data_IF_609882585392
#
_entry.id   IF_609882585392
#
_cell.length_a   1.000
_cell.length_b   1.000
_cell.length_c   1.000
_cell.angle_alpha   90.00
_cell.angle_beta   90.00
_cell.angle_gamma   90.00
#
_symmetry.space_group_name_H-M   'P 1'
#
loop_
_entity.id
_entity.type
_entity.pdbx_description
1 polymer ?
#
# COMPACT_ATOMS: atom_id res chain seq x y z
N UNK A 1 13.08 65.55 12.01
CA UNK A 1 12.46 64.39 12.85
C UNK A 1 12.23 63.34 12.02
N UNK A 2 12.65 63.00 11.11
CA UNK A 2 11.89 61.96 9.91
C UNK A 2 11.88 60.53 10.69
N UNK A 3 10.62 59.77 10.19
CA UNK A 3 10.39 58.37 10.67
C UNK A 3 10.44 57.86 9.32
N UNK A 4 11.10 56.71 9.15
CA UNK A 4 11.33 56.21 7.93
C UNK A 4 10.31 55.25 7.64
N UNK A 5 9.22 55.24 6.66
CA UNK A 5 7.51 54.65 6.62
C UNK A 5 8.85 53.30 5.82
N UNK A 6 8.87 52.09 6.56
CA UNK A 6 9.10 50.65 6.03
C UNK A 6 8.12 50.04 4.88
N UNK A 7 8.12 50.59 3.82
CA UNK A 7 7.79 49.81 2.59
C UNK A 7 8.08 47.84 2.67
N UNK A 8 7.34 47.39 3.39
CA UNK A 8 7.36 45.90 2.57
C UNK A 8 7.17 45.67 1.62
N UNK A 9 8.10 45.50 0.60
CA UNK A 9 7.68 45.20 -0.46
C UNK A 9 7.30 43.81 -0.70
N UNK A 10 5.98 43.12 -1.12
CA UNK A 10 5.62 41.57 -1.34
C UNK A 10 6.39 41.28 -2.21
N UNK A 11 7.11 40.23 -1.79
CA UNK A 11 8.19 39.62 -1.93
C UNK A 11 7.70 38.51 -3.51
N UNK A 12 7.62 39.12 -4.31
CA UNK A 12 6.68 37.66 -5.99
C UNK A 12 7.95 36.25 -5.40
N UNK A 13 7.53 35.62 -4.64
CA UNK A 13 7.74 34.40 -4.74
C UNK A 13 8.15 33.98 -6.00
N UNK A 14 9.22 33.81 -6.33
CA UNK A 14 9.29 32.92 -7.80
C UNK A 14 8.80 31.63 -8.03
N UNK A 15 7.78 31.19 -8.97
CA UNK A 15 7.27 29.65 -8.76
C UNK A 15 7.91 28.42 -9.47
N UNK A 16 9.07 28.78 -10.02
CA UNK A 16 10.29 28.02 -9.81
C UNK A 16 11.13 27.09 -8.57
N UNK A 17 10.84 28.67 -7.65
CA UNK A 17 11.58 28.26 -6.38
C UNK A 17 10.84 27.52 -5.39
N UNK A 18 9.59 27.48 -5.60
CA UNK A 18 8.51 26.46 -4.28
C UNK A 18 8.95 25.54 -4.14
N UNK A 19 8.92 24.63 -3.00
CA UNK A 19 9.40 23.56 -2.53
C UNK A 19 7.92 22.38 -3.73
N UNK A 20 7.08 22.61 -3.74
CA UNK A 20 6.26 21.99 -4.87
C UNK A 20 6.79 21.70 -5.97
N UNK A 21 7.29 22.57 -6.66
CA UNK A 21 8.02 22.66 -8.10
C UNK A 21 9.37 21.69 -8.14
N UNK A 22 9.95 22.06 -6.83
CA UNK A 22 11.37 21.39 -6.43
C UNK A 22 10.75 19.72 -6.91
N UNK A 23 10.06 19.59 -6.14
CA UNK A 23 9.56 18.42 -5.59
C UNK A 23 8.90 17.45 -6.59
N UNK A 24 8.18 18.00 -7.24
CA UNK A 24 7.70 17.86 -8.28
C UNK A 24 8.06 17.47 -9.97
N UNK A 25 9.44 18.40 -10.01
CA UNK A 25 10.40 18.31 -11.17
C UNK A 25 11.14 17.23 -10.66
N UNK A 26 11.70 17.49 -9.77
CA UNK A 26 12.94 15.93 -9.25
C UNK A 26 11.71 14.14 -9.62
N UNK A 27 10.45 14.31 -9.06
CA UNK A 27 10.24 12.80 -8.67
C UNK A 27 9.78 12.81 -10.51
N UNK A 28 9.38 13.69 -11.27
CA UNK A 28 8.96 13.51 -12.78
C UNK A 28 9.94 13.49 -13.79
N UNK A 29 11.46 14.03 -12.98
CA UNK A 29 12.58 13.49 -14.20
C UNK A 29 13.16 12.25 -13.26
N UNK A 30 12.95 11.77 -12.36
CA UNK A 30 13.43 10.57 -11.87
C UNK A 30 12.62 9.49 -12.38
N UNK A 31 11.47 9.36 -12.66
CA UNK A 31 10.45 8.70 -13.66
C UNK A 31 10.68 7.33 -12.70
N UNK A 32 9.86 7.34 -11.36
CA UNK A 32 10.03 6.47 -10.67
C UNK A 32 9.52 5.32 -11.18
N UNK A 33 8.67 5.04 -12.34
CA UNK A 33 8.23 3.70 -13.10
C UNK A 33 9.34 3.06 -13.79
N UNK A 34 10.22 3.70 -14.59
CA UNK A 34 11.05 3.41 -14.95
C UNK A 34 12.12 2.67 -14.51
N UNK A 35 12.62 3.71 -13.36
CA UNK A 35 13.41 3.26 -12.09
C UNK A 35 12.74 2.01 -11.52
N UNK A 36 12.14 2.19 -11.28
CA UNK A 36 11.45 0.24 -10.65
C UNK A 36 11.85 -0.74 -11.45
N UNK A 37 11.16 -0.82 -12.69
CA UNK A 37 11.75 -1.64 -13.92
C UNK A 37 13.06 -1.79 -14.00
N UNK A 38 14.05 -0.94 -13.99
CA UNK A 38 15.37 -1.19 -13.87
C UNK A 38 16.10 -1.60 -12.90
N UNK A 39 14.91 -1.17 -11.36
CA UNK A 39 15.30 -1.99 -9.85
C UNK A 39 14.65 -3.99 -10.08
N UNK A 40 13.92 -3.92 -10.44
CA UNK A 40 13.02 -5.46 -10.71
C UNK A 40 14.01 -6.35 -11.70
N UNK A 41 14.68 -5.81 -12.62
CA UNK A 41 15.63 -5.78 -13.80
C UNK A 41 16.86 -6.41 -13.17
N UNK A 42 17.38 -5.03 -12.05
CA UNK A 42 18.52 -5.77 -11.36
C UNK A 42 18.67 -6.49 -10.56
N UNK A 43 16.96 -6.96 -9.46
CA UNK A 43 16.77 -7.96 -8.70
C UNK A 43 17.15 -9.15 -9.37
N UNK A 44 16.10 -9.43 -10.43
CA UNK A 44 16.24 -10.64 -11.18
C UNK A 44 17.61 -10.93 -11.51
N UNK A 45 18.44 -9.65 -11.85
CA UNK A 45 19.76 -10.59 -11.76
C UNK A 45 20.50 -11.01 -10.84
N UNK A 46 20.43 -10.40 -9.81
CA UNK A 46 21.16 -10.59 -8.56
C UNK A 46 20.68 -12.12 -8.03
N UNK A 47 19.24 -12.18 -8.11
CA UNK A 47 19.00 -13.46 -7.79
C UNK A 47 19.30 -14.91 -8.61
N UNK A 48 19.34 -14.82 -9.77
CA UNK A 48 20.39 -15.33 -10.99
C UNK A 48 22.00 -15.66 -10.46
N UNK A 49 22.26 -14.53 -10.05
CA UNK A 49 23.66 -14.66 -9.70
C UNK A 49 23.96 -15.29 -8.46
N UNK A 50 23.01 -14.99 -7.32
CA UNK A 50 22.97 -16.19 -6.41
C UNK A 50 22.64 -17.74 -6.78
N UNK A 51 21.88 -18.06 -7.30
CA UNK A 51 22.03 -19.18 -7.83
C UNK A 51 22.72 -19.59 -8.59
N UNK A 52 23.51 -19.41 -9.85
CA UNK A 52 24.41 -19.76 -10.58
C UNK A 52 25.55 -20.03 -9.89
N UNK A 53 25.60 -18.96 -8.84
CA UNK A 53 26.85 -19.20 -7.48
C UNK A 53 26.45 -20.66 -7.09
N UNK A 54 25.59 -20.88 -6.24
CA UNK A 54 25.32 -22.38 -5.44
C UNK A 54 25.26 -23.36 -6.29
N UNK A 55 24.98 -23.09 -7.87
CA UNK A 55 25.25 -24.56 -8.60
C UNK A 55 26.51 -24.22 -9.07
N UNK A 56 27.43 -23.32 -9.43
CA UNK A 56 28.80 -23.93 -9.69
C UNK A 56 29.90 -24.42 -8.10
N UNK A 57 29.08 -23.82 -7.00
CA UNK A 57 29.88 -24.34 -5.81
C UNK A 57 29.71 -25.27 -5.28
N UNK A 58 28.12 -26.32 -5.79
CA UNK A 58 27.99 -27.59 -5.62
C UNK A 58 28.82 -28.52 -6.60
N UNK A 59 28.80 -27.75 -7.92
CA UNK A 59 29.68 -28.56 -8.83
C UNK A 59 30.41 -28.89 -8.54
N UNK A 60 31.34 -27.72 -7.70
CA UNK A 60 33.05 -27.65 -7.54
C UNK A 60 33.22 -28.46 -6.31
N UNK A 61 32.59 -28.54 -5.29
CA UNK A 61 32.30 -29.87 -4.59
C UNK A 61 32.36 -31.32 -4.93
N UNK A 62 31.17 -31.29 -5.72
CA UNK A 62 31.42 -32.94 -6.44
C UNK A 62 32.79 -33.06 -7.25
N UNK A 63 32.58 -32.14 -7.64
CA UNK A 63 34.29 -32.21 -8.88
C UNK A 63 35.39 -32.53 -7.75
N UNK A 64 35.52 -32.21 -6.67
CA UNK A 64 36.52 -32.10 -5.51
C UNK A 64 36.66 -33.47 -5.03
N UNK A 65 35.31 -34.17 -4.31
CA UNK A 65 35.23 -35.18 -4.12
C UNK A 65 35.43 -36.28 -5.15
N UNK A 66 35.14 -36.47 -6.49
CA UNK A 66 35.36 -37.35 -7.23
C UNK A 66 36.79 -37.21 -7.32
N UNK A 67 37.67 -35.97 -7.55
CA UNK A 67 38.89 -35.51 -7.68
C UNK A 67 40.09 -36.58 -6.23
N UNK A 68 39.08 -36.53 -5.74
CA UNK A 68 40.04 -37.19 -4.09
C UNK A 68 39.75 -38.68 -4.34
N UNK A 69 38.94 -39.39 -5.42
CA UNK A 69 38.83 -40.83 -5.28
C UNK A 69 39.33 -41.60 -6.93
N UNK A 70 39.78 -40.62 -7.37
CA UNK A 70 40.24 -40.85 -8.40
C UNK A 70 41.89 -41.50 -8.66
N UNK A 71 42.41 -41.80 -9.34
CA UNK A 71 43.78 -42.43 -9.39
C UNK A 71 44.76 -41.46 -9.14
N UNK A 72 46.32 -41.49 -9.27
CA UNK A 72 47.11 -40.57 -9.34
C UNK A 72 47.01 -39.84 -11.10
N UNK A 73 46.98 -40.95 -12.16
CA UNK A 73 47.14 -40.86 -13.26
C UNK A 73 46.00 -39.65 -13.95
N UNK A 74 44.98 -40.05 -13.25
CA UNK A 74 43.20 -39.33 -13.41
C UNK A 74 43.41 -38.46 -12.80
N UNK A 75 44.29 -38.34 -11.94
CA UNK A 75 44.52 -36.74 -10.99
C UNK A 75 45.72 -35.86 -11.52
N UNK A 76 46.88 -36.17 -11.82
CA UNK A 76 47.28 -35.73 -12.60
C UNK A 76 46.42 -34.69 -14.05
N UNK A 77 45.51 -35.75 -14.94
CA UNK A 77 44.65 -35.07 -15.90
C UNK A 77 43.97 -33.93 -15.71
N UNK A 78 42.93 -34.31 -14.69
CA UNK A 78 41.98 -33.25 -14.07
C UNK A 78 42.30 -32.12 -13.28
N UNK A 79 43.69 -32.10 -12.46
CA UNK A 79 43.84 -31.04 -11.82
C UNK A 79 43.34 -29.69 -12.70
N UNK A 80 44.49 -29.71 -13.75
CA UNK A 80 44.19 -28.55 -14.35
C UNK A 80 42.90 -27.58 -14.66
N UNK A 81 41.75 -28.80 -14.91
CA UNK A 81 40.31 -28.15 -15.19
C UNK A 81 39.90 -27.92 -13.77
N UNK A 82 40.07 -28.70 -12.43
CA UNK A 82 39.91 -28.55 -11.71
C UNK A 82 39.98 -26.91 -10.93
N UNK A 83 41.06 -26.45 -11.23
CA UNK A 83 42.59 -25.42 -10.48
C UNK A 83 41.49 -24.31 -11.54
N UNK A 84 40.90 -24.48 -12.31
CA UNK A 84 40.83 -23.60 -13.49
C UNK A 84 39.00 -23.29 -13.22
N UNK A 85 38.04 -24.14 -13.15
CA UNK A 85 36.90 -24.33 -12.20
C UNK A 85 36.89 -23.07 -11.13
N UNK A 86 38.22 -23.29 -9.79
CA UNK A 86 38.12 -22.71 -8.97
C UNK A 86 38.27 -20.97 -9.09
N UNK A 87 39.23 -20.99 -9.83
CA UNK A 87 39.47 -19.26 -10.46
C UNK A 87 38.41 -18.78 -10.97
N UNK A 88 37.63 -19.19 -11.61
CA UNK A 88 36.19 -19.21 -12.46
C UNK A 88 35.33 -18.63 -11.48
N UNK A 89 34.88 -19.27 -10.35
CA UNK A 89 34.04 -19.03 -9.28
C UNK A 89 34.63 -17.75 -8.66
N UNK A 90 35.90 -17.77 -7.88
CA UNK A 90 36.47 -17.11 -7.25
C UNK A 90 36.19 -15.18 -7.82
N UNK A 91 36.17 -15.96 -10.06
CA UNK A 91 36.38 -14.03 -10.49
C UNK A 91 34.77 -13.77 -10.58
N UNK A 92 33.49 -15.19 -10.59
CA UNK A 92 32.45 -14.75 -10.55
C UNK A 92 32.31 -14.09 -9.39
N UNK A 93 32.37 -14.40 -7.98
CA UNK A 93 31.66 -13.96 -6.80
C UNK A 93 32.36 -12.70 -6.53
N UNK A 94 33.40 -12.73 -7.31
CA UNK A 94 34.11 -10.64 -7.23
C UNK A 94 33.28 -9.97 -8.59
N UNK A 95 32.75 -10.58 -9.68
CA UNK A 95 31.74 -9.78 -10.44
C UNK A 95 30.28 -9.65 -9.61
N UNK A 96 29.88 -10.84 -8.60
CA UNK A 96 28.56 -10.80 -7.84
C UNK A 96 28.51 -9.46 -6.63
N UNK A 97 29.59 -9.57 -6.26
CA UNK A 97 30.03 -8.99 -4.94
C UNK A 97 30.01 -6.87 -5.96
N UNK A 98 30.93 -6.95 -6.78
CA UNK A 98 31.01 -5.25 -7.77
C UNK A 98 29.55 -5.11 -7.69
N UNK A 99 28.64 -5.93 -8.83
CA UNK A 99 27.21 -6.14 -9.23
C UNK A 99 26.04 -5.69 -8.19
N UNK A 100 26.01 -6.29 -7.07
CA UNK A 100 25.35 -6.25 -5.94
C UNK A 100 25.68 -4.45 -5.51
N UNK A 101 26.83 -4.59 -5.18
CA UNK A 101 27.38 -2.74 -4.51
C UNK A 101 27.11 -1.90 -5.02
N UNK A 102 27.22 -2.03 -6.55
CA UNK A 102 26.98 -1.24 -7.79
C UNK A 102 25.00 -1.04 -7.80
N UNK A 103 24.55 -2.01 -7.62
CA UNK A 103 23.47 -1.95 -7.77
C UNK A 103 22.53 -1.20 -6.31
N UNK A 104 23.29 -1.41 -5.09
CA UNK A 104 22.90 -0.70 -3.72
C UNK A 104 23.30 0.85 -3.77
N UNK A 105 24.81 1.62 -3.81
CA UNK A 105 25.12 2.20 -4.26
C UNK A 105 24.41 3.32 -4.81
N UNK A 106 23.71 2.83 -6.40
CA UNK A 106 23.13 3.78 -7.54
C UNK A 106 21.64 3.97 -6.79
N UNK A 107 21.44 3.15 -5.88
CA UNK A 107 19.66 3.67 -5.45
C UNK A 107 20.06 4.47 -4.21
N UNK A 108 21.20 4.31 -3.58
CA UNK A 108 21.38 5.10 -2.22
C UNK A 108 21.56 6.61 -2.96
N UNK A 109 22.13 6.99 -3.99
CA UNK A 109 22.72 8.20 -4.55
C UNK A 109 21.24 8.92 -4.96
N UNK A 110 20.70 8.11 -6.00
CA UNK A 110 19.65 8.81 -6.10
C UNK A 110 18.39 9.37 -5.21
N UNK A 111 18.68 8.71 -3.93
CA UNK A 111 17.30 8.66 -2.68
C UNK A 111 18.09 9.60 -1.92
N UNK A 112 19.32 9.81 -1.94
CA UNK A 112 20.14 11.01 -1.23
C UNK A 112 19.80 12.32 -1.72
N UNK A 113 19.86 12.37 -3.25
CA UNK A 113 19.63 13.20 -4.01
C UNK A 113 17.85 13.95 -4.55
N UNK A 114 17.45 12.56 -3.67
CA UNK A 114 15.99 13.23 -3.56
C UNK A 114 15.71 14.30 -2.90
N UNK A 115 14.57 15.25 -3.36
CA UNK A 115 14.49 16.46 -2.43
C UNK A 115 13.20 15.87 -1.58
N UNK A 116 13.32 16.22 -0.40
CA UNK A 116 12.22 16.55 1.14
C UNK A 116 11.14 16.23 0.04
N UNK A 117 10.16 15.44 0.25
CA UNK A 117 8.68 16.08 -0.15
C UNK A 117 8.00 16.82 0.60
N UNK A 118 7.92 16.30 2.41
CA UNK A 118 7.49 16.69 3.15
C UNK A 118 7.25 18.54 3.02
N UNK A 119 8.20 19.21 2.70
CA UNK A 119 7.51 20.70 2.54
C UNK A 119 6.77 21.36 1.30
N UNK A 120 6.87 20.44 -0.32
CA UNK A 120 5.90 20.66 -0.83
C UNK A 120 4.00 20.37 -0.59
N UNK A 121 4.23 19.12 0.15
CA UNK A 121 2.91 18.56 0.73
C UNK A 121 2.44 19.38 1.88
N UNK A 122 3.10 19.83 2.69
CA UNK A 122 2.74 21.13 3.72
C UNK A 122 2.05 21.98 2.66
N UNK A 123 2.88 22.69 1.93
CA UNK A 123 2.37 23.68 1.26
C UNK A 123 0.97 23.43 0.27
N UNK A 124 0.89 22.73 -0.34
CA UNK A 124 -0.52 22.48 -1.01
C UNK A 124 -1.38 22.06 0.63
N UNK A 125 -1.15 21.33 1.38
CA UNK A 125 -2.06 21.32 2.12
C UNK A 125 -2.57 22.80 2.97
N UNK A 126 -1.81 23.41 3.44
CA UNK A 126 -1.98 24.86 3.25
C UNK A 126 -2.76 25.72 2.21
N UNK A 127 -2.41 25.61 1.10
CA UNK A 127 -3.29 26.01 -0.32
C UNK A 127 -4.61 25.65 -0.20
N UNK A 128 -4.91 24.45 0.02
CA UNK A 128 -6.33 24.30 0.27
C UNK A 128 -6.89 24.11 1.23
N UNK A 129 -6.29 24.34 2.05
CA UNK A 129 -6.95 24.59 3.57
C UNK A 129 -7.65 26.39 3.58
N UNK A 130 -6.45 26.98 3.36
CA UNK A 130 -6.73 28.71 2.56
C UNK A 130 -8.06 28.39 1.60
N UNK A 131 -7.93 27.50 0.37
CA UNK A 131 -9.31 27.46 -0.54
C UNK A 131 -10.25 27.34 0.11
N UNK A 132 -10.25 26.13 1.29
CA UNK A 132 -11.68 25.65 2.19
C UNK A 132 -12.00 26.57 2.64
N UNK A 133 -11.48 27.62 3.69
CA UNK A 133 -11.43 28.70 4.04
C UNK A 133 -11.97 30.01 3.40
N UNK A 134 -11.53 30.53 2.25
CA UNK A 134 -12.77 31.21 1.59
C UNK A 134 -13.64 30.54 0.89
N UNK A 135 -13.79 29.66 0.24
CA UNK A 135 -15.23 28.93 -0.05
C UNK A 135 -16.14 28.87 1.29
N UNK A 136 -15.47 28.86 2.58
CA UNK A 136 -16.80 28.93 3.09
C UNK A 136 -17.27 30.30 3.40
N UNK A 137 -16.24 31.37 3.73
CA UNK A 137 -16.62 32.10 3.55
C UNK A 137 -17.51 33.00 2.71
N UNK A 138 -17.27 32.43 1.36
CA UNK A 138 -18.29 32.81 0.32
C UNK A 138 -19.51 31.97 0.12
N UNK A 139 -19.75 31.08 1.18
CA UNK A 139 -21.45 30.86 1.25
C UNK A 139 -22.52 32.13 1.54
N UNK A 140 -23.47 31.62 1.13
CA UNK A 140 -24.19 32.76 1.96
C UNK A 140 -24.29 32.14 3.35
N UNK A 141 -24.39 33.06 4.17
CA UNK A 141 -24.25 32.87 5.82
C UNK A 141 -25.66 32.25 5.96
N UNK A 142 -26.13 31.18 6.76
CA UNK A 142 -27.29 31.03 6.96
C UNK A 142 -28.64 31.98 7.20
N UNK A 143 -28.05 32.90 8.41
CA UNK A 143 -28.40 33.92 8.61
C UNK A 143 -28.84 34.74 7.46
N UNK A 144 -27.95 35.06 6.77
CA UNK A 144 -28.71 35.58 5.21
C UNK A 144 -29.48 35.01 4.29
N UNK A 145 -29.46 33.65 4.47
CA UNK A 145 -30.27 32.93 4.10
C UNK A 145 -31.55 33.40 4.40
N UNK A 146 -32.15 33.13 5.25
CA UNK A 146 -33.04 33.11 6.54
C UNK A 146 -33.65 34.30 6.34
N UNK A 147 -32.79 35.73 6.06
CA UNK A 147 -33.35 36.99 6.51
C UNK A 147 -33.70 37.16 5.03
N UNK A 148 -33.24 37.28 3.70
CA UNK A 148 -33.44 36.70 2.39
C UNK A 148 -35.08 36.08 2.33
N UNK A 149 -35.45 34.49 2.64
CA UNK A 149 -36.33 33.87 2.75
C UNK A 149 -38.08 34.90 3.73
N UNK A 150 -37.42 35.37 4.71
CA UNK A 150 -38.14 36.36 5.96
C UNK A 150 -38.77 37.75 4.57
N UNK A 151 -37.46 38.09 3.71
CA UNK A 151 -37.71 39.28 2.67
C UNK A 151 -38.54 38.48 2.03
N UNK A 152 -38.87 37.50 1.13
CA UNK A 152 -39.24 37.08 0.35
C UNK A 152 -40.83 36.69 0.97
N UNK A 153 -40.96 35.96 2.13
CA UNK A 153 -42.17 35.72 2.73
C UNK A 153 -43.23 37.00 3.14
N UNK A 154 -42.47 38.41 3.30
CA UNK A 154 -43.29 39.45 3.91
C UNK A 154 -43.59 39.74 2.37
N UNK A 155 -42.31 39.55 1.01
CA UNK A 155 -42.52 40.16 -0.03
C UNK A 155 -44.38 39.74 -0.60
N UNK A 156 -44.45 38.45 -0.34
CA UNK A 156 -45.47 37.41 -0.68
C UNK A 156 -46.53 37.86 0.19
N UNK A 157 -46.29 38.14 1.05
CA UNK A 157 -48.01 39.25 2.11
C UNK A 157 -48.07 40.18 1.95
N UNK A 158 -47.22 40.92 1.39
CA UNK A 158 -47.40 42.30 1.20
C UNK A 158 -48.09 43.14 0.04
N UNK A 159 -47.82 42.05 -1.29
CA UNK A 159 -48.89 42.31 -2.51
C UNK A 159 -48.78 41.98 -3.71
N UNK A 160 -48.50 40.79 -3.59
CA UNK A 160 -48.84 39.69 -4.97
C UNK A 160 -49.06 38.47 -4.97
N UNK A 161 -50.28 37.91 -4.78
CA UNK A 161 -50.80 36.53 -5.36
C UNK A 161 -51.64 36.19 -3.53
N UNK A 162 -52.54 36.92 -3.34
CA UNK A 162 -53.56 36.03 -2.71
C UNK A 162 -53.90 35.07 -3.43
N UNK A 163 -54.15 34.70 -4.24
CA UNK A 163 -54.48 33.59 -4.71
C UNK A 163 -53.41 32.02 -5.17
N UNK A 164 -51.96 32.29 -5.11
CA UNK A 164 -51.34 31.40 -4.85
C UNK A 164 -50.88 30.93 -4.17
N UNK A 165 -51.10 31.72 -2.95
CA UNK A 165 -49.89 31.99 -1.85
C UNK A 165 -51.22 29.72 -0.93
N UNK A 166 -51.64 29.58 -1.11
CA UNK A 166 -52.41 28.21 -0.61
C UNK A 166 -50.98 27.32 -1.44
N UNK A 167 -51.05 26.84 -2.83
CA UNK A 167 -49.92 26.13 -3.41
C UNK A 167 -48.87 26.32 -2.83
N UNK A 168 -48.24 26.92 -2.48
CA UNK A 168 -47.08 27.62 -1.98
C UNK A 168 -46.90 26.90 -0.76
N UNK A 169 -47.35 27.48 0.37
CA UNK A 169 -47.22 26.54 1.39
C UNK A 169 -47.46 25.20 1.38
N UNK A 170 -48.26 24.91 0.84
CA UNK A 170 -48.29 23.43 -0.05
C UNK A 170 -46.96 22.63 -0.58
N UNK A 171 -46.69 23.04 -1.09
CA UNK A 171 -44.96 22.85 -2.08
C UNK A 171 -43.89 23.06 -0.92
N UNK A 172 -43.97 24.20 -0.57
CA UNK A 172 -42.77 24.80 0.87
C UNK A 172 -42.58 23.91 2.12
N UNK A 173 -44.20 22.94 2.42
CA UNK A 173 -44.58 22.16 3.46
C UNK A 173 -43.98 20.75 3.40
N UNK A 174 -44.30 20.83 1.76
CA UNK A 174 -43.74 19.43 1.17
C UNK A 174 -42.24 18.89 1.10
N UNK A 175 -41.69 20.16 0.65
CA UNK A 175 -40.03 20.48 0.71
C UNK A 175 -39.13 20.21 2.45
N UNK A 176 -40.27 20.92 3.25
CA UNK A 176 -39.63 21.01 4.92
C UNK A 176 -39.80 19.38 5.31
N UNK A 177 -40.96 18.79 5.04
CA UNK A 177 -41.07 17.06 5.49
C UNK A 177 -40.42 16.47 4.66
N UNK A 178 -39.63 16.31 3.19
CA UNK A 178 -38.59 15.56 2.88
C UNK A 178 -37.24 15.67 3.80
N UNK A 179 -37.28 16.92 3.55
CA UNK A 179 -35.75 17.52 4.20
C UNK A 179 -35.96 17.40 4.89
N UNK A 180 -36.86 16.98 6.34
CA UNK A 180 -37.45 16.02 7.73
C UNK A 180 -36.74 14.93 7.65
N UNK A 181 -37.08 14.24 6.52
CA UNK A 181 -37.36 12.68 6.29
C UNK A 181 -35.63 12.47 5.83
N UNK A 182 -35.18 13.02 5.43
CA UNK A 182 -33.52 13.15 5.02
C UNK A 182 -32.67 13.28 6.39
N UNK A 183 -33.10 14.34 6.80
CA UNK A 183 -32.13 14.42 8.22
C UNK A 183 -32.64 13.26 9.14
N UNK A 184 -33.69 12.70 9.22
CA UNK A 184 -33.84 11.78 10.13
C UNK A 184 -33.37 10.51 9.09
N UNK A 185 -33.08 10.29 8.10
CA UNK A 185 -32.69 9.06 7.41
C UNK A 185 -30.82 9.49 7.39
N UNK A 186 -30.79 10.64 7.60
CA UNK A 186 -28.82 10.82 7.75
C UNK A 186 -28.65 10.44 9.60
N UNK A 187 -29.88 11.17 9.92
CA UNK A 187 -29.20 10.48 11.41
C UNK A 187 -29.12 8.88 11.96
N UNK A 188 -30.24 7.85 11.12
CA UNK A 188 -30.11 6.71 11.25
C UNK A 188 -29.04 6.32 10.75
N UNK A 189 -28.24 6.57 9.71
CA UNK A 189 -27.20 6.45 8.90
C UNK A 189 -25.86 6.92 9.57
N UNK A 190 -25.79 7.97 10.26
CA UNK A 190 -24.85 8.37 11.33
C UNK A 190 -24.56 7.72 12.48
N UNK A 191 -26.61 6.79 12.62
CA UNK A 191 -25.87 5.88 14.04
C UNK A 191 -25.15 4.57 13.25
N UNK A 192 -26.17 3.90 12.47
CA UNK A 192 -24.84 2.75 11.96
C UNK A 192 -23.70 2.78 11.79
N UNK A 193 -23.13 4.49 11.38
CA UNK A 193 -21.96 4.31 10.85
C UNK A 193 -21.21 4.43 12.51
N UNK A 194 -21.42 5.07 12.81
CA UNK A 194 -20.96 5.13 14.35
C UNK A 194 -20.99 3.39 15.30
N UNK A 195 -22.06 2.39 15.05
CA UNK A 195 -21.80 1.27 15.91
C UNK A 195 -20.97 0.35 14.45
N UNK A 196 -21.29 0.45 14.04
CA UNK A 196 -19.90 -0.32 12.86
C UNK A 196 -18.65 0.30 13.40
N UNK A 197 -18.19 1.44 13.87
CA UNK A 197 -16.90 1.56 13.82
C UNK A 197 -16.39 1.57 15.38
N UNK A 198 -17.60 1.12 16.23
CA UNK A 198 -17.37 0.78 17.50
C UNK A 198 -16.98 -0.95 17.35
N UNK A 199 -17.58 -1.60 16.43
CA UNK A 199 -17.69 -2.85 16.14
C UNK A 199 -15.98 -3.24 15.54
N UNK A 200 -15.77 -2.31 14.61
CA UNK A 200 -14.54 -2.24 14.18
C UNK A 200 -13.31 -2.08 15.09
N UNK A 201 -13.62 -1.03 15.95
CA UNK A 201 -12.27 -0.90 17.39
C UNK A 201 -12.37 -1.81 18.37
N UNK A 202 -13.23 -2.62 18.55
CA UNK A 202 -13.40 -3.74 19.25
C UNK A 202 -12.84 -5.01 18.67
N UNK A 203 -12.67 -4.91 17.60
CA UNK A 203 -12.49 -6.22 16.13
C UNK A 203 -11.03 -5.92 16.43
N UNK A 204 -10.37 -4.33 16.23
CA UNK A 204 -8.78 -3.79 16.44
C UNK A 204 -8.23 -4.20 17.45
N UNK A 205 -9.14 -4.01 18.49
CA UNK A 205 -8.39 -3.91 20.02
C UNK A 205 -8.09 -5.57 20.39
N UNK A 206 -9.30 -6.81 19.78
CA UNK A 206 -9.10 -8.01 19.82
C UNK A 206 -7.91 -8.64 19.44
N UNK A 207 -7.41 -8.17 17.53
CA UNK A 207 -6.43 -8.39 17.29
C UNK A 207 -5.10 -7.98 17.87
N UNK A 208 -5.43 -6.12 18.79
CA UNK A 208 -4.06 -6.41 19.59
C UNK A 208 -3.71 -7.57 20.13
N UNK A 209 -4.71 -7.68 20.95
CA UNK A 209 -4.64 -8.54 21.94
C UNK A 209 -3.67 -10.15 21.85
N UNK A 210 -4.61 -10.41 20.50
CA UNK A 210 -4.16 -11.56 19.68
C UNK A 210 -2.39 -11.58 19.01
N UNK A 211 -2.37 -10.35 18.98
CA UNK A 211 -0.84 -9.94 18.47
C UNK A 211 -0.07 -9.97 19.58
N UNK A 212 -0.26 -9.44 21.23
CA UNK A 212 0.52 -9.62 22.17
C UNK A 212 0.77 -10.64 22.56
N UNK A 213 -0.19 -11.69 22.73
CA UNK A 213 -0.55 -12.62 22.91
C UNK A 213 0.48 -14.04 22.60
N UNK A 214 0.68 -13.94 20.71
CA UNK A 214 1.75 -14.54 20.57
C UNK A 214 2.94 -13.56 20.33
N UNK A 215 3.03 -12.38 20.66
CA UNK A 215 4.13 -11.93 21.60
C UNK A 215 5.33 -11.79 22.48
N UNK A 216 4.46 -12.56 23.31
CA UNK A 216 4.57 -12.89 24.44
C UNK A 216 4.96 -14.83 24.35
N UNK A 217 4.58 -15.15 23.76
CA UNK A 217 3.97 -16.88 23.33
C UNK A 217 5.91 -17.07 22.77
N UNK A 218 6.68 -15.80 21.56
CA UNK A 218 7.77 -16.10 21.25
C UNK A 218 8.84 -15.55 21.89
N UNK A 219 8.57 -14.76 23.30
CA UNK A 219 9.66 -13.90 24.36
C UNK A 219 10.13 -15.49 25.09
N UNK A 220 9.95 -16.33 24.55
CA UNK A 220 9.75 -17.48 25.61
C UNK A 220 10.62 -18.59 24.61
N UNK A 221 11.91 -18.74 24.94
CA UNK A 221 13.12 -19.51 24.66
C UNK A 221 14.20 -19.38 22.89
N UNK A 222 15.03 -18.71 23.70
CA UNK A 222 16.35 -18.93 22.82
C UNK A 222 16.39 -20.10 22.34
N UNK A 223 17.01 -19.36 20.86
CA UNK A 223 17.74 -20.20 19.82
C UNK A 223 17.84 -19.28 18.65
N UNK A 224 18.84 -18.28 19.11
CA UNK A 224 19.32 -17.57 18.30
C UNK A 224 20.50 -17.81 18.21
N UNK A 225 21.32 -18.63 17.55
CA UNK A 225 22.47 -18.90 16.82
C UNK A 225 22.44 -20.67 16.57
N UNK A 226 22.80 -21.11 15.30
CA UNK A 226 23.34 -22.13 14.80
C UNK A 226 22.45 -23.27 13.69
N UNK A 227 21.54 -22.04 13.13
CA UNK A 227 20.90 -22.75 12.08
C UNK A 227 20.81 -22.24 10.67
N UNK A 228 22.57 -21.73 10.49
CA UNK A 228 22.81 -21.54 8.81
C UNK A 228 23.42 -22.36 8.20
N UNK A 229 24.04 -23.86 8.83
CA UNK A 229 24.73 -24.92 8.30
C UNK A 229 24.58 -26.02 7.50
N UNK A 230 23.07 -26.44 8.07
CA UNK A 230 22.77 -27.60 7.93
C UNK A 230 21.69 -27.68 6.33
N UNK A 231 21.52 -27.20 5.55
CA UNK A 231 20.51 -27.21 4.43
C UNK A 231 21.33 -27.18 2.89
N UNK A 232 22.35 -28.36 3.27
CA UNK A 232 22.92 -29.07 2.27
C UNK A 232 23.54 -30.40 2.19
N UNK A 233 22.42 -31.53 2.15
CA UNK A 233 22.96 -32.70 1.83
C UNK A 233 21.19 -33.50 1.87
N UNK A 234 21.02 -33.38 0.89
CA UNK A 234 20.03 -34.95 1.03
C UNK A 234 19.24 -35.25 -0.72
N UNK A 235 20.25 -35.33 -1.67
CA UNK A 235 20.12 -35.78 -2.64
C UNK A 235 21.09 -37.19 -3.22
N UNK A 236 20.51 -38.12 -2.27
CA UNK A 236 20.75 -39.56 -3.05
C UNK A 236 21.39 -40.55 -2.26
N UNK A 237 20.78 -41.77 -2.86
CA UNK A 237 21.34 -42.94 -2.42
C UNK A 237 20.44 -43.79 -1.05
N UNK A 238 19.70 -44.52 -1.52
CA UNK A 238 19.04 -45.43 -0.78
C UNK A 238 20.18 -46.73 -0.25
N UNK A 239 19.65 -46.89 1.21
CA UNK A 239 19.88 -48.24 1.62
C UNK A 239 20.85 -49.05 1.22
N UNK A 240 22.29 -49.50 2.23
CA UNK A 240 21.76 -50.42 3.19
C UNK A 240 22.78 -50.37 4.23
N UNK A 241 21.86 -51.48 5.58
CA UNK A 241 23.13 -52.20 6.57
C UNK A 241 23.85 -51.34 6.90
N UNK A 242 23.88 -51.02 8.74
CA UNK A 242 24.02 -51.68 9.85
C UNK A 242 23.84 -51.34 11.12
N UNK A 243 23.58 -51.99 12.06
CA UNK A 243 22.97 -52.05 13.65
C UNK A 243 23.60 -50.74 14.42
N UNK A 244 22.80 -50.56 15.06
CA UNK A 244 22.87 -50.23 16.86
C UNK A 244 23.49 -49.39 16.71
N UNK A 245 22.36 -47.72 17.21
CA UNK A 245 22.79 -47.30 18.09
C UNK A 245 21.42 -46.57 18.53
N UNK A 246 20.95 -46.83 19.88
CA UNK A 246 19.66 -46.93 20.84
C UNK A 246 19.29 -44.91 20.93
N UNK A 247 18.30 -45.01 20.66
CA UNK A 247 17.73 -44.11 21.51
C UNK A 247 17.23 -42.56 21.83
N UNK A 248 17.60 -41.90 20.83
CA UNK A 248 18.07 -40.20 21.18
C UNK A 248 16.98 -39.56 19.96
N UNK A 249 16.90 -39.34 18.86
CA UNK A 249 16.36 -38.63 18.23
C UNK A 249 15.14 -38.83 17.37
N UNK A 250 14.23 -39.46 18.24
CA UNK A 250 12.58 -39.83 17.44
C UNK A 250 11.31 -39.04 18.13
N UNK A 251 12.23 -38.05 19.02
CA UNK A 251 11.52 -36.87 19.19
C UNK A 251 11.28 -35.64 18.19
N UNK A 252 12.25 -35.39 17.18
CA UNK A 252 12.60 -34.22 17.46
C UNK A 252 12.36 -34.26 15.59
N UNK A 253 12.02 -35.00 14.77
CA UNK A 253 11.21 -35.57 13.84
C UNK A 253 9.96 -34.87 13.50
N UNK A 254 9.14 -35.47 14.98
CA UNK A 254 7.37 -35.36 15.22
C UNK A 254 7.22 -33.40 15.67
N UNK A 255 8.36 -33.19 15.40
CA UNK A 255 7.83 -31.70 16.09
C UNK A 255 8.22 -30.63 15.12
N UNK A 256 9.51 -31.15 13.91
CA UNK A 256 9.54 -30.39 12.59
C UNK A 256 8.28 -30.86 12.13
N UNK A 257 7.66 -31.86 11.71
CA UNK A 257 6.76 -32.36 10.92
C UNK A 257 5.49 -31.41 11.73
N UNK A 258 5.31 -31.33 13.23
CA UNK A 258 4.41 -30.40 13.56
C UNK A 258 4.47 -28.89 12.90
N UNK A 259 5.67 -28.47 12.92
CA UNK A 259 5.87 -26.84 12.47
C UNK A 259 6.03 -27.13 11.20
N UNK A 260 6.19 -27.80 10.16
CA UNK A 260 5.88 -27.53 8.96
C UNK A 260 4.08 -27.50 8.37
N UNK A 261 3.37 -28.43 9.28
CA UNK A 261 1.83 -28.41 9.43
C UNK A 261 1.18 -26.85 9.74
N UNK A 262 2.09 -26.56 10.45
CA UNK A 262 1.51 -25.21 11.34
C UNK A 262 2.04 -24.35 9.99
N UNK A 263 2.81 -24.45 9.48
CA UNK A 263 3.42 -23.63 8.20
C UNK A 263 2.52 -23.21 7.35
N UNK A 264 2.03 -25.01 6.92
CA UNK A 264 1.10 -25.26 6.28
C UNK A 264 -0.16 -24.68 6.23
N UNK A 265 -0.90 -24.68 7.36
CA UNK A 265 -2.22 -23.71 8.05
C UNK A 265 -1.85 -22.87 8.06
N UNK A 266 -0.72 -22.21 7.88
CA UNK A 266 -0.77 -20.38 8.01
C UNK A 266 -0.89 -20.02 6.90
N UNK A 267 -0.10 -20.90 6.03
CA UNK A 267 -0.38 -20.09 4.29
C UNK A 267 -1.36 -20.44 3.90
N UNK A 268 -2.19 -21.57 4.28
CA UNK A 268 -3.58 -21.56 3.60
C UNK A 268 -4.63 -20.74 4.14
N UNK A 269 -4.32 -20.14 5.55
CA UNK A 269 -4.96 -19.24 6.50
C UNK A 269 -4.78 -18.11 5.58
N UNK A 270 -3.69 -17.54 5.52
CA UNK A 270 -3.02 -16.37 4.61
C UNK A 270 -3.66 -16.47 2.78
N UNK A 271 -3.67 -17.54 2.38
CA UNK A 271 -4.53 -17.80 0.99
C UNK A 271 -6.07 -17.37 1.23
N UNK A 272 -6.46 -17.72 2.04
CA UNK A 272 -7.92 -17.61 2.19
C UNK A 272 -8.11 -16.20 2.36
N UNK A 273 -7.43 -15.76 3.32
CA UNK A 273 -7.98 -14.08 3.65
C UNK A 273 -7.40 -13.55 2.03
N UNK A 274 -6.87 -14.00 1.63
CA UNK A 274 -6.44 -13.13 0.44
C UNK A 274 -7.29 -13.69 -0.45
N UNK A 275 -7.74 -14.51 -0.71
CA UNK A 275 -9.41 -14.42 -1.47
C UNK A 275 -10.35 -13.90 -1.14
N UNK A 276 -10.25 -13.91 0.42
CA UNK A 276 -11.52 -13.22 0.78
C UNK A 276 -11.68 -11.56 0.40
N UNK A 277 -10.24 -11.08 0.84
CA UNK A 277 -10.11 -9.70 0.48
C UNK A 277 -10.16 -9.18 -1.33
N UNK A 278 -9.72 -10.50 -1.92
CA UNK A 278 -9.80 -9.87 -3.84
C UNK A 278 -11.36 -10.25 -3.68
N UNK A 279 -12.42 -11.22 -3.07
CA UNK A 279 -13.74 -10.86 -3.36
C UNK A 279 -14.35 -10.23 -3.15
N UNK A 280 -14.21 -9.55 -2.09
CA UNK A 280 -14.74 -8.38 -1.12
C UNK A 280 -14.02 -6.99 -2.59
N UNK A 281 -12.94 -6.61 -2.93
CA UNK A 281 -12.63 -5.85 -3.79
C UNK A 281 -13.54 -6.10 -4.98
N UNK A 282 -13.86 -7.28 -5.19
CA UNK A 282 -14.48 -7.91 -6.56
C UNK A 282 -16.20 -7.46 -6.47
N UNK A 283 -16.60 -7.08 -5.08
CA UNK A 283 -18.12 -6.84 -5.31
C UNK A 283 -18.08 -5.55 -4.59
N UNK A 284 -17.16 -4.87 -4.29
CA UNK A 284 -17.44 -3.57 -4.05
C UNK A 284 -17.40 -2.77 -5.37
N UNK A 285 -16.32 -3.33 -6.53
CA UNK A 285 -16.38 -2.82 -7.84
C UNK A 285 -17.42 -3.25 -8.65
N UNK A 286 -17.86 -3.87 -8.32
CA UNK A 286 -19.58 -4.27 -8.76
C UNK A 286 -20.61 -3.14 -8.19
N UNK A 287 -20.55 -3.20 -7.07
CA UNK A 287 -21.54 -1.92 -6.56
C UNK A 287 -21.22 -0.60 -6.78
N UNK A 288 -20.15 -0.43 -7.22
CA UNK A 288 -19.92 1.06 -7.65
C UNK A 288 -20.28 1.02 -9.18
N UNK A 289 -20.24 -0.08 -10.24
CA UNK A 289 -20.80 -0.22 -11.24
C UNK A 289 -22.08 0.08 -11.67
N UNK A 290 -22.47 -1.06 -10.71
CA UNK A 290 -24.31 -0.68 -10.23
C UNK A 290 -24.67 0.93 -9.52
N UNK A 291 -24.37 1.34 -9.01
CA UNK A 291 -24.55 2.87 -8.68
C UNK A 291 -23.74 3.95 -9.61
N UNK A 292 -23.07 3.40 -10.47
CA UNK A 292 -23.16 4.19 -11.53
C UNK A 292 -23.99 4.63 -12.99
N UNK A 293 -24.34 2.70 -13.22
CA UNK A 293 -25.71 2.90 -13.92
C UNK A 293 -27.10 3.60 -13.38
N UNK A 294 -27.25 3.55 -12.06
CA UNK A 294 -28.09 4.15 -11.46
C UNK A 294 -28.15 5.64 -11.92
N UNK A 295 -26.92 6.31 -11.37
CA UNK A 295 -26.88 7.62 -11.35
C UNK A 295 -26.96 8.08 -12.58
N UNK A 296 -26.09 7.20 -14.09
CA UNK A 296 -26.70 7.55 -15.46
C UNK A 296 -28.20 7.59 -15.43
N UNK A 297 -28.80 6.40 -15.15
CA UNK A 297 -30.36 5.96 -15.11
C UNK A 297 -31.38 7.50 -14.71
N UNK A 298 -30.76 7.65 -13.23
CA UNK A 298 -31.30 9.15 -12.69
C UNK A 298 -30.88 10.21 -13.23
N UNK A 299 -29.69 10.53 -14.14
CA UNK A 299 -29.33 11.90 -14.91
C UNK A 299 -30.34 11.47 -16.16
N UNK A 300 -30.60 10.64 -17.02
CA UNK A 300 -31.45 10.40 -17.81
C UNK A 300 -33.17 10.65 -17.58
N UNK A 301 -33.07 10.02 -16.75
CA UNK A 301 -34.31 10.43 -16.18
C UNK A 301 -35.40 12.07 -15.56
N UNK A 302 -34.18 12.41 -14.79
CA UNK A 302 -34.18 13.68 -14.90
C UNK A 302 -34.31 14.46 -15.92
N UNK A 303 -33.42 14.46 -16.85
CA UNK A 303 -33.37 15.36 -18.13
C UNK A 303 -34.56 15.11 -18.86
N UNK A 304 -35.32 13.90 -18.86
CA UNK A 304 -36.68 13.61 -19.40
C UNK A 304 -37.52 14.53 -18.95
N UNK A 305 -37.77 14.29 -17.28
CA UNK A 305 -38.81 15.17 -16.91
C UNK A 305 -38.37 16.84 -16.83
N UNK A 306 -37.09 17.27 -17.15
CA UNK A 306 -36.99 18.69 -17.08
C UNK A 306 -37.83 19.05 -18.91
N UNK A 307 -37.74 17.79 -19.60
CA UNK A 307 -37.93 18.11 -21.09
C UNK A 307 -39.84 17.96 -21.18
N UNK A 308 -40.08 17.63 -19.92
CA UNK A 308 -41.97 17.12 -19.97
C UNK A 308 -42.66 18.34 -18.74
N UNK A 309 -41.55 19.33 -18.60
CA UNK A 309 -42.25 20.57 -17.87
C UNK A 309 -42.89 21.01 -19.21
N UNK A 310 -43.99 21.62 -19.55
CA UNK A 310 -44.71 22.06 -20.65
C UNK A 310 -44.62 23.75 -20.03
N UNK A 311 -43.75 24.68 -20.54
CA UNK A 311 -44.10 26.13 -19.99
C UNK A 311 -42.66 26.83 -19.55
N UNK A 312 -41.52 26.92 -20.21
CA UNK A 312 -41.16 28.14 -21.16
C UNK A 312 -41.30 28.07 -22.14
#
# INVERSE_FOLDING_TARGET
MDTPQGGSDPVESNPSSSPVFIVSNFWKELDLEKEKSLLDGQGLRIAENLENSQKNRRKLAESTRNFKKDSAEEKLRLFNSLLKGYQEEIDNLTKRAKFGENTFLNIYQKLYEAPDPYPGLASITEVVSEGMKKELQTRPTEKLVEGLRKKVKILQAVGYNSVEAEDWEAATSGEEVKLSEKISLLETDDGKIRELTEKVNEQQKLIQKLEDDILKGYSSKEWKGTLFDDWDISESTGNELSENIDQKQVSSDKDQTSMLKVICNQRNRFRARLQETEEEIRQLKEKIRAQTADLEKTKTDNVKLYGKIPGL
#
